data_IF_334399229466
#
_entry.id   IF_334399229466
#
_cell.length_a   1.000
_cell.length_b   1.000
_cell.length_c   1.000
_cell.angle_alpha   90.00
_cell.angle_beta   90.00
_cell.angle_gamma   90.00
#
_symmetry.space_group_name_H-M   'P 1'
#
loop_
_entity.id
_entity.type
_entity.pdbx_description
1 polymer ?
#
# COMPACT_ATOMS: atom_id res chain seq x y z
N UNK A 1 0.18 -24.28 6.23
CA UNK A 1 -0.51 -22.84 5.90
C UNK A 1 0.59 -22.01 5.43
N UNK A 2 -0.15 -21.79 3.91
CA UNK A 2 0.81 -21.02 3.01
C UNK A 2 0.59 -19.21 3.01
N UNK A 3 0.98 -18.66 4.60
CA UNK A 3 0.65 -17.49 4.50
C UNK A 3 1.37 -16.27 3.50
N UNK A 4 2.07 -17.32 2.74
CA UNK A 4 2.30 -16.02 1.43
C UNK A 4 0.99 -16.06 0.43
N UNK A 5 0.25 -16.64 0.69
CA UNK A 5 -1.18 -16.41 -0.26
C UNK A 5 -1.46 -14.99 -0.05
N UNK A 6 -1.41 -14.84 1.27
CA UNK A 6 -2.31 -13.55 1.79
C UNK A 6 -1.79 -12.64 2.92
N UNK A 7 -0.21 -12.53 2.77
CA UNK A 7 0.35 -11.40 3.77
C UNK A 7 1.61 -11.57 2.26
N UNK A 8 2.15 -9.92 1.69
CA UNK A 8 3.11 -10.18 0.73
C UNK A 8 4.21 -9.61 1.96
N UNK A 9 4.07 -9.15 3.02
CA UNK A 9 4.85 -8.10 3.76
C UNK A 9 4.62 -7.63 5.17
N UNK A 10 5.30 -7.85 5.79
CA UNK A 10 5.54 -7.26 7.29
C UNK A 10 6.30 -6.04 7.02
N UNK A 11 5.80 -4.83 7.60
CA UNK A 11 6.86 -3.85 7.43
C UNK A 11 6.44 -2.91 8.62
N UNK A 12 7.76 -2.73 9.56
CA UNK A 12 7.88 -1.71 10.78
C UNK A 12 8.60 -0.28 9.94
N UNK A 13 7.76 0.79 10.46
CA UNK A 13 8.48 1.94 10.49
C UNK A 13 8.52 3.00 11.77
N UNK A 14 9.49 2.92 11.91
CA UNK A 14 10.20 3.84 13.24
C UNK A 14 11.21 4.47 13.08
N UNK A 15 10.76 5.70 13.86
CA UNK A 15 11.43 6.83 14.20
C UNK A 15 11.69 7.45 14.85
N UNK A 16 12.41 8.70 15.53
CA UNK A 16 12.40 9.72 16.27
C UNK A 16 13.03 10.83 15.84
N UNK A 17 12.25 12.15 15.92
CA UNK A 17 13.18 13.18 15.53
C UNK A 17 13.51 13.94 16.79
N UNK A 18 14.77 14.78 16.80
CA UNK A 18 15.20 15.70 17.88
C UNK A 18 14.21 17.22 18.04
N UNK A 19 13.67 17.27 17.03
CA UNK A 19 12.41 18.59 17.24
C UNK A 19 10.92 17.91 17.31
N UNK A 20 10.71 17.68 18.58
CA UNK A 20 9.46 17.62 19.41
C UNK A 20 8.41 18.60 18.35
N UNK A 21 7.20 18.32 18.23
CA UNK A 21 5.95 19.11 17.64
C UNK A 21 6.81 19.22 16.05
N UNK A 22 7.40 19.19 15.81
CA UNK A 22 7.70 19.01 13.88
C UNK A 22 6.94 18.22 13.30
N UNK A 23 5.45 18.41 12.63
CA UNK A 23 4.93 17.03 11.86
C UNK A 23 5.10 17.17 10.75
N UNK A 24 5.50 16.06 10.04
CA UNK A 24 6.32 15.63 9.04
C UNK A 24 5.33 15.37 7.89
N UNK A 25 5.12 16.14 6.94
CA UNK A 25 3.81 15.80 5.57
C UNK A 25 5.29 15.26 4.29
N UNK A 26 3.92 14.48 4.34
CA UNK A 26 4.72 13.22 2.68
C UNK A 26 3.14 12.96 2.05
N UNK A 27 3.78 13.29 0.84
CA UNK A 27 2.36 12.75 -0.31
C UNK A 27 3.01 11.41 -0.67
N UNK A 28 2.03 10.20 -0.88
CA UNK A 28 2.07 8.70 -0.59
C UNK A 28 0.63 8.74 -1.95
N UNK A 29 1.27 8.41 -3.00
CA UNK A 29 0.91 8.24 -4.66
C UNK A 29 0.37 6.81 -4.07
N UNK A 30 -0.71 6.92 -4.94
CA UNK A 30 -1.37 4.88 -4.71
C UNK A 30 -0.36 3.90 -4.70
N UNK A 31 -0.40 3.01 -4.60
CA UNK A 31 0.50 1.91 -4.60
C UNK A 31 -0.91 0.83 -4.68
N UNK A 32 -0.43 -0.31 -5.58
CA UNK A 32 -1.24 -1.24 -5.53
C UNK A 32 -0.81 -2.58 -3.64
N UNK A 33 -1.52 -2.08 -3.05
CA UNK A 33 -1.58 -2.16 -1.80
C UNK A 33 -2.71 -2.11 -0.59
N UNK A 34 -3.33 -3.24 -0.41
CA UNK A 34 -4.27 -3.21 1.17
C UNK A 34 -3.70 -3.46 2.50
N UNK A 35 -3.69 -2.43 3.05
CA UNK A 35 -2.56 -2.20 4.33
C UNK A 35 -3.36 -2.46 6.05
N UNK A 36 -2.97 -3.25 7.00
CA UNK A 36 -3.03 -3.03 7.91
C UNK A 36 -2.21 -2.32 8.81
N UNK A 37 -2.76 -0.92 9.90
CA UNK A 37 -1.87 -0.54 10.26
C UNK A 37 -1.73 -0.65 11.98
N UNK A 38 -0.77 -0.85 12.38
CA UNK A 38 -0.91 -0.85 14.26
C UNK A 38 0.35 0.59 14.46
N UNK A 39 -0.13 1.36 14.85
CA UNK A 39 0.53 2.45 15.40
C UNK A 39 0.60 2.77 16.73
N UNK A 40 1.33 1.92 17.22
CA UNK A 40 2.01 2.08 18.72
C UNK A 40 2.73 2.85 19.50
N UNK A 41 3.21 4.02 18.74
CA UNK A 41 3.43 5.40 19.40
C UNK A 41 3.51 6.17 18.32
N UNK A 42 2.84 7.72 18.38
CA UNK A 42 2.56 8.57 17.86
C UNK A 42 1.54 8.74 16.85
N UNK A 43 0.91 9.53 16.18
CA UNK A 43 -0.14 9.61 15.08
C UNK A 43 0.01 9.97 13.82
N UNK A 44 -0.93 9.43 13.47
CA UNK A 44 -0.56 9.80 11.87
C UNK A 44 -2.02 10.52 11.28
N UNK A 45 -1.60 11.55 10.60
CA UNK A 45 -2.85 12.51 10.18
C UNK A 45 -3.40 12.28 8.59
N UNK A 46 -3.97 11.62 7.56
CA UNK A 46 -3.98 11.82 6.37
C UNK A 46 -5.59 13.09 6.08
N UNK A 47 -4.60 13.61 4.88
CA UNK A 47 -5.51 14.74 4.28
C UNK A 47 -5.83 13.66 2.57
N UNK A 48 -7.22 13.50 2.51
CA UNK A 48 -7.51 13.46 1.18
C UNK A 48 -7.37 14.46 0.08
N UNK A 49 -6.92 14.21 -1.35
CA UNK A 49 -7.30 15.48 -1.75
C UNK A 49 -8.40 15.55 -2.36
N UNK A 50 -9.48 14.94 -2.45
CA UNK A 50 -10.59 15.19 -3.11
C UNK A 50 -11.72 15.79 -2.04
N UNK A 51 -10.78 15.66 -0.41
CA UNK A 51 -11.91 16.51 0.70
C UNK A 51 -11.51 17.84 1.36
N UNK A 52 -9.89 17.65 1.40
CA UNK A 52 -9.31 18.93 2.07
C UNK A 52 -10.01 18.76 3.27
N UNK A 53 -9.97 17.72 4.25
CA UNK A 53 -10.18 17.41 5.64
C UNK A 53 -8.80 16.49 6.16
N UNK A 54 -7.94 17.40 7.66
CA UNK A 54 -7.52 16.37 7.52
C UNK A 54 -7.92 14.94 8.44
N UNK A 55 -7.73 14.12 8.93
CA UNK A 55 -8.41 13.04 9.82
C UNK A 55 -7.42 12.47 10.21
N UNK A 56 -7.17 12.29 11.76
CA UNK A 56 -6.82 11.49 12.54
C UNK A 56 -6.90 9.93 12.00
N UNK A 57 -5.81 9.17 11.99
CA UNK A 57 -5.93 7.78 11.70
C UNK A 57 -6.13 6.96 13.21
N UNK A 58 -7.07 5.75 13.19
CA UNK A 58 -7.66 5.08 14.30
C UNK A 58 -5.87 4.43 14.74
N UNK A 59 -5.82 3.96 15.80
CA UNK A 59 -4.54 3.66 16.81
C UNK A 59 -4.31 1.77 15.32
N UNK A 60 -5.55 1.41 14.96
CA UNK A 60 -5.93 0.19 14.40
C UNK A 60 -6.34 0.04 12.95
N UNK A 61 -5.48 0.85 12.02
CA UNK A 61 -6.56 1.36 10.59
C UNK A 61 -5.98 0.10 9.65
N UNK A 62 -7.39 -0.21 9.11
CA UNK A 62 -7.40 -0.50 7.62
C UNK A 62 -7.59 0.10 6.69
N UNK A 63 -6.43 0.16 5.91
CA UNK A 63 -6.66 1.02 4.67
C UNK A 63 -6.46 0.12 3.46
N UNK A 64 -7.63 0.44 2.98
CA UNK A 64 -7.91 -0.08 1.55
C UNK A 64 -7.50 0.27 0.22
N UNK A 65 -6.96 -0.03 -0.71
CA UNK A 65 -7.04 0.08 -2.07
C UNK A 65 -6.98 1.60 -2.39
N UNK A 66 -5.88 2.32 -2.16
CA UNK A 66 -5.78 4.01 -2.71
C UNK A 66 -6.24 4.05 -4.24
N UNK A 67 -6.71 5.28 -4.82
CA UNK A 67 -6.53 5.64 -6.39
C UNK A 67 -6.10 6.73 -6.61
N UNK A 68 -5.85 7.69 -5.62
CA UNK A 68 -5.20 8.63 -5.68
C UNK A 68 -4.29 9.12 -4.49
N UNK A 69 -3.62 10.41 -4.19
CA UNK A 69 -2.30 10.80 -3.57
C UNK A 69 -3.44 10.71 -2.42
N UNK A 70 -2.27 9.99 -1.05
CA UNK A 70 -2.95 10.52 0.18
C UNK A 70 -1.94 11.54 0.35
N UNK A 71 -2.21 12.93 1.35
CA UNK A 71 -1.10 13.32 1.70
C UNK A 71 -1.18 12.69 3.68
N UNK A 72 -0.33 12.55 3.97
CA UNK A 72 0.24 12.00 5.72
C UNK A 72 0.65 13.18 6.32
N UNK A 73 0.36 12.97 7.73
CA UNK A 73 1.15 14.29 8.67
C UNK A 73 1.82 13.12 9.53
N UNK A 74 2.84 13.15 9.83
CA UNK A 74 2.86 12.25 11.20
C UNK A 74 3.81 13.03 12.46
N UNK A 75 3.44 12.94 13.38
CA UNK A 75 4.34 13.34 15.01
C UNK A 75 5.63 13.16 14.35
N UNK A 76 6.90 13.19 15.12
CA UNK A 76 7.93 14.09 14.58
C UNK A 76 8.25 12.39 15.76
N UNK A 77 7.43 11.19 16.36
CA UNK A 77 7.98 9.74 17.08
C UNK A 77 6.70 9.12 15.83
N UNK A 78 7.14 7.75 15.50
CA UNK A 78 6.50 7.05 15.25
C UNK A 78 7.08 5.82 15.21
N UNK A 79 6.37 4.94 16.09
CA UNK A 79 6.25 3.27 15.81
C UNK A 79 4.99 3.08 15.07
N UNK A 80 4.80 2.13 14.00
CA UNK A 80 3.96 1.63 13.41
C UNK A 80 4.32 0.32 12.56
N UNK A 81 3.72 -1.07 12.81
CA UNK A 81 3.77 -1.50 12.24
C UNK A 81 2.43 -2.17 11.24
N UNK A 82 2.92 -2.83 10.29
CA UNK A 82 2.06 -2.75 8.87
C UNK A 82 2.24 -4.28 8.44
N UNK A 83 1.07 -4.59 7.99
CA UNK A 83 0.73 -5.94 7.33
C UNK A 83 0.11 -5.51 5.93
N UNK A 84 0.91 -6.07 5.18
CA UNK A 84 0.84 -5.60 3.60
C UNK A 84 0.04 -6.87 3.12
N UNK A 85 -1.30 -6.76 2.62
CA UNK A 85 -1.76 -7.91 2.07
C UNK A 85 -1.28 -8.10 0.72
N UNK A 86 -1.84 -9.62 0.21
CA UNK A 86 -1.79 -9.67 -0.74
C UNK A 86 -2.92 -9.66 -2.07
N UNK A 87 -2.81 -9.04 -3.02
CA UNK A 87 -4.21 -8.67 -3.78
C UNK A 87 -5.14 -9.67 -3.50
N UNK A 88 -6.48 -9.10 -3.34
CA UNK A 88 -7.74 -10.43 -2.84
C UNK A 88 -7.58 -10.62 -1.81
N UNK A 89 -6.58 -10.82 -0.97
CA UNK A 89 -6.33 -11.35 0.49
C UNK A 89 -7.34 -10.92 1.42
N UNK A 90 -7.70 -9.88 1.38
CA UNK A 90 -8.82 -9.11 2.23
C UNK A 90 -10.28 -9.64 2.24
N UNK A 91 -10.57 -9.55 1.07
CA UNK A 91 -11.71 -10.33 0.38
C UNK A 91 -11.88 -11.70 0.96
N UNK A 92 -10.57 -12.76 1.08
CA UNK A 92 -10.68 -14.25 1.23
C UNK A 92 -10.73 -14.33 2.67
N UNK A 93 -10.24 -13.39 3.56
CA UNK A 93 -10.20 -13.09 4.83
C UNK A 93 -11.73 -13.53 5.25
N UNK A 94 -12.55 -11.92 4.96
CA UNK A 94 -13.34 -11.62 5.45
C UNK A 94 -14.83 -11.70 5.23
N UNK A 95 -14.73 -12.21 3.42
CA UNK A 95 -16.03 -12.37 2.80
C UNK A 95 -16.95 -10.58 2.54
N UNK A 96 -15.98 -9.36 2.71
CA UNK A 96 -16.31 -8.22 2.10
C UNK A 96 -16.00 -7.78 1.23
N UNK A 97 -16.69 -7.54 -0.48
CA UNK A 97 -16.12 -6.79 -1.03
C UNK A 97 -15.41 -5.88 -1.12
N UNK A 98 -13.94 -6.40 -1.59
CA UNK A 98 -13.02 -4.97 -1.41
C UNK A 98 -13.29 -3.74 -1.91
N UNK A 99 -14.32 -3.30 -2.79
CA UNK A 99 -14.82 -1.90 -2.91
C UNK A 99 -15.52 -1.08 -2.15
N UNK A 100 -15.84 -1.92 -0.67
CA UNK A 100 -15.86 -1.26 0.44
C UNK A 100 -14.94 -0.23 0.93
N UNK A 101 -13.66 -0.80 1.25
CA UNK A 101 -12.68 -0.41 1.68
C UNK A 101 -12.13 0.58 0.46
N UNK A 102 -12.46 0.91 -0.49
CA UNK A 102 -11.66 1.50 -1.39
C UNK A 102 -11.51 2.78 -1.36
N UNK A 103 -10.05 3.67 -1.25
CA UNK A 103 -10.04 5.23 -0.45
C UNK A 103 -10.16 5.10 0.71
N UNK A 104 -10.80 4.18 1.66
CA UNK A 104 -11.17 4.23 2.57
C UNK A 104 -10.15 4.14 3.69
N UNK A 105 -9.87 4.82 5.10
CA UNK A 105 -9.09 4.16 6.05
C UNK A 105 -9.96 3.74 7.56
N UNK A 106 -10.11 2.82 7.50
CA UNK A 106 -11.54 2.66 8.67
C UNK A 106 -10.39 2.12 9.66
N UNK A 107 -11.33 1.97 11.41
CA UNK A 107 -11.16 1.55 12.52
C UNK A 107 -11.11 -0.31 11.92
N UNK A 108 -9.93 -1.05 12.29
CA UNK A 108 -9.92 -2.17 11.66
C UNK A 108 -10.41 -3.25 12.87
N UNK A 109 -11.23 -2.76 14.12
CA UNK A 109 -11.88 -3.30 15.03
C UNK A 109 -13.20 -3.52 14.76
N UNK A 110 -13.72 -2.73 13.45
CA UNK A 110 -14.81 -3.15 12.85
C UNK A 110 -14.74 -4.38 11.85
N UNK A 111 -13.59 -4.68 11.14
CA UNK A 111 -13.44 -5.56 10.65
C UNK A 111 -13.03 -6.99 11.20
N UNK A 112 -12.31 -6.60 11.81
CA UNK A 112 -11.07 -8.36 12.58
C UNK A 112 -11.64 -8.24 13.78
N UNK A 113 -12.68 -9.10 14.46
CA UNK A 113 -12.95 -9.19 15.87
C UNK A 113 -11.85 -9.39 16.68
N UNK A 114 -11.58 -9.08 18.02
CA UNK A 114 -10.40 -9.22 18.87
C UNK A 114 -9.40 -8.56 18.71
N UNK A 115 -9.37 -8.14 17.72
CA UNK A 115 -8.21 -7.41 16.81
C UNK A 115 -7.30 -6.25 18.23
N UNK A 116 -7.93 -5.63 18.80
CA UNK A 116 -7.58 -4.72 20.02
C UNK A 116 -6.65 -5.23 21.20
N UNK A 117 -6.97 -7.04 21.50
CA UNK A 117 -5.78 -7.71 22.02
C UNK A 117 -4.56 -7.81 21.73
N UNK A 118 -4.58 -7.96 19.83
CA UNK A 118 -3.15 -8.18 19.24
C UNK A 118 -2.50 -6.65 19.56
N UNK A 119 -3.26 -5.10 19.48
CA UNK A 119 -2.43 -4.30 19.79
C UNK A 119 -1.78 -3.85 20.73
N UNK A 120 -3.16 -4.60 21.96
CA UNK A 120 -2.39 -4.88 23.30
C UNK A 120 -1.01 -4.99 23.88
N UNK A 121 -0.99 -6.55 23.04
CA UNK A 121 -0.09 -7.57 23.38
C UNK A 121 1.86 -6.77 22.33
N UNK A 122 1.02 -5.95 21.37
CA UNK A 122 1.90 -5.26 20.11
C UNK A 122 2.43 -4.31 20.94
N UNK A 123 1.67 -3.35 21.94
CA UNK A 123 2.40 -2.17 22.56
C UNK A 123 3.29 -2.97 23.96
N UNK A 124 3.14 -4.16 24.54
CA UNK A 124 3.96 -4.98 25.33
C UNK A 124 5.41 -5.07 24.85
N UNK A 125 5.29 -4.91 23.64
CA UNK A 125 6.48 -5.65 22.80
C UNK A 125 7.96 -4.67 23.11
N UNK A 126 9.21 -5.64 23.60
CA UNK A 126 10.30 -4.87 23.87
C UNK A 126 11.03 -5.28 22.62
N UNK A 127 10.77 -5.72 21.26
CA UNK A 127 11.75 -6.13 19.95
C UNK A 127 10.88 -6.37 18.89
N UNK A 128 11.31 -5.80 17.52
CA UNK A 128 10.84 -6.12 16.58
C UNK A 128 10.74 -7.29 15.87
N UNK A 129 11.64 -8.59 16.59
CA UNK A 129 11.14 -9.84 16.45
C UNK A 129 9.80 -10.21 17.43
N UNK A 130 9.35 -9.41 18.39
CA UNK A 130 8.13 -9.97 19.35
C UNK A 130 7.04 -9.33 18.57
N UNK A 131 7.10 -7.96 17.89
CA UNK A 131 6.60 -7.62 17.08
C UNK A 131 5.92 -8.21 15.81
N UNK A 132 7.02 -8.68 15.33
CA UNK A 132 6.81 -9.37 13.84
C UNK A 132 6.02 -10.76 14.13
N UNK A 133 6.52 -11.74 15.66
CA UNK A 133 5.60 -12.90 16.11
C UNK A 133 4.39 -12.94 16.60
N UNK A 134 3.86 -11.68 16.78
CA UNK A 134 2.70 -11.53 17.63
C UNK A 134 1.81 -11.10 16.38
N UNK A 135 2.37 -9.85 14.97
CA UNK A 135 1.62 -9.86 13.92
C UNK A 135 1.39 -11.23 13.00
N UNK A 136 2.26 -12.28 12.92
CA UNK A 136 2.10 -13.28 12.57
C UNK A 136 1.31 -14.30 13.02
N UNK A 137 0.90 -14.41 14.33
CA UNK A 137 0.27 -15.26 15.04
C UNK A 137 -1.14 -14.43 14.70
N UNK A 138 -1.27 -13.50 14.50
CA UNK A 138 -2.58 -12.93 14.63
C UNK A 138 -3.20 -13.36 13.16
N UNK A 139 -2.28 -13.00 11.89
CA UNK A 139 -2.31 -13.39 10.37
C UNK A 139 -2.60 -15.07 10.32
N UNK A 140 -1.90 -16.09 11.08
CA UNK A 140 -2.19 -17.36 11.26
C UNK A 140 -3.22 -17.38 11.75
N UNK A 141 -3.81 -16.70 12.86
CA UNK A 141 -5.47 -16.79 12.99
C UNK A 141 -5.96 -16.32 12.26
N UNK A 142 -6.53 -15.32 11.65
CA UNK A 142 -7.47 -15.00 10.46
C UNK A 142 -7.44 -15.71 9.20
N UNK A 143 -6.17 -16.58 8.78
CA UNK A 143 -6.06 -17.40 7.77
C UNK A 143 -6.62 -18.20 8.00
N UNK A 144 -6.34 -19.27 9.36
CA UNK A 144 -7.15 -20.40 9.75
C UNK A 144 -8.77 -19.79 9.82
N UNK A 145 -9.30 -19.02 9.21
CA UNK A 145 -10.61 -18.12 9.79
C UNK A 145 -11.45 -17.73 8.39
N UNK A 146 -10.19 -17.70 7.30
CA UNK A 146 -10.78 -17.17 5.81
C UNK A 146 -12.16 -17.72 5.56
N UNK A 147 -12.95 -16.91 5.01
CA UNK A 147 -14.15 -17.50 4.72
C UNK A 147 -14.71 -17.41 2.61
N UNK A 148 -13.31 -17.08 2.52
CA UNK A 148 -13.83 -17.51 1.10
C UNK A 148 -12.74 -18.42 0.28
N UNK A 149 -12.43 -19.45 -0.18
CA UNK A 149 -11.63 -19.63 -0.98
C UNK A 149 -11.19 -19.21 -2.28
N UNK A 150 -10.12 -20.03 -2.19
CA UNK A 150 -9.07 -19.76 -3.47
C UNK A 150 -9.21 -19.59 -4.96
N UNK A 151 -9.15 -18.52 -5.47
CA UNK A 151 -9.68 -18.41 -7.05
C UNK A 151 -9.00 -17.94 -8.20
N UNK A 152 -8.94 -18.32 -9.70
CA UNK A 152 -7.51 -18.19 -10.16
C UNK A 152 -7.41 -16.75 -10.46
N UNK A 153 -8.31 -16.12 -10.33
CA UNK A 153 -8.61 -14.82 -10.46
C UNK A 153 -7.66 -13.83 -9.21
N UNK A 154 -7.50 -14.48 -7.96
CA UNK A 154 -6.35 -13.66 -7.24
C UNK A 154 -5.41 -14.19 -7.19
N UNK A 155 -5.00 -14.89 -8.27
CA UNK A 155 -3.65 -15.37 -9.05
C UNK A 155 -3.25 -14.16 -10.40
N UNK A 156 -4.18 -14.34 -10.89
CA UNK A 156 -4.32 -13.20 -11.77
C UNK A 156 -4.07 -11.52 -11.44
N UNK A 157 -4.58 -11.39 -10.08
CA UNK A 157 -4.13 -9.70 -9.72
C UNK A 157 -2.35 -9.99 -9.41
N UNK A 158 -2.11 -11.13 -8.62
CA UNK A 158 -0.75 -11.37 -8.16
C UNK A 158 0.06 -11.23 -9.66
N UNK A 159 -0.18 -11.71 -10.85
CA UNK A 159 0.08 -11.41 -12.06
C UNK A 159 0.22 -10.24 -12.66
N UNK A 160 -0.73 -9.54 -12.32
CA UNK A 160 -0.71 -7.71 -12.89
C UNK A 160 0.60 -7.24 -12.33
N UNK A 161 1.21 -7.31 -11.27
CA UNK A 161 1.89 -6.76 -10.32
C UNK A 161 3.24 -7.41 -10.97
N UNK A 162 3.22 -8.93 -11.36
CA UNK A 162 4.37 -9.09 -12.13
C UNK A 162 4.88 -9.05 -13.40
N UNK A 163 3.95 -9.06 -13.93
CA UNK A 163 4.40 -7.77 -15.30
C UNK A 163 4.03 -6.68 -15.20
N UNK A 164 4.36 -5.75 -14.33
CA UNK A 164 4.38 -4.29 -14.23
C UNK A 164 3.03 -3.65 -14.96
N UNK A 165 1.90 -4.04 -14.65
CA UNK A 165 0.75 -3.88 -15.07
C UNK A 165 0.41 -3.57 -17.00
N UNK A 166 1.39 -4.19 -17.61
CA UNK A 166 1.20 -4.95 -18.75
C UNK A 166 0.45 -6.15 -19.13
N UNK A 167 -0.74 -6.17 -19.54
CA UNK A 167 -1.12 -7.10 -19.60
C UNK A 167 -2.79 -7.56 -20.70
N UNK A 168 -2.88 -8.19 -21.09
CA UNK A 168 -4.52 -8.07 -21.92
C UNK A 168 -5.53 -9.02 -20.97
N UNK A 169 -6.38 -8.16 -20.95
CA UNK A 169 -8.26 -8.70 -20.11
C UNK A 169 -8.45 -9.59 -20.39
N UNK A 170 -8.45 -9.74 -22.31
CA UNK A 170 -9.18 -10.67 -22.86
C UNK A 170 -8.44 -12.29 -22.24
N UNK A 171 -7.43 -12.13 -22.49
CA UNK A 171 -6.11 -12.88 -21.55
C UNK A 171 -6.55 -13.76 -20.23
N UNK A 172 -6.60 -13.00 -19.10
CA UNK A 172 -6.80 -12.92 -18.00
C UNK A 172 -8.18 -13.46 -17.72
N UNK A 173 -9.00 -12.68 -17.95
CA UNK A 173 -10.69 -13.32 -18.49
C UNK A 173 -10.32 -15.01 -18.63
N UNK A 174 -10.02 -15.06 -19.75
CA UNK A 174 -9.59 -16.98 -20.01
C UNK A 174 -8.91 -17.36 -19.27
N UNK A 175 -7.89 -17.18 -18.67
CA UNK A 175 -7.41 -18.36 -17.73
C UNK A 175 -8.08 -17.82 -16.42
N UNK A 176 -8.87 -17.02 -16.22
CA UNK A 176 -9.73 -16.90 -14.98
C UNK A 176 -11.17 -17.49 -15.08
N UNK A 177 -11.51 -18.21 -16.33
CA UNK A 177 -12.82 -19.18 -16.66
C UNK A 177 -13.70 -18.11 -17.01
N UNK A 178 -13.70 -17.21 -16.86
CA UNK A 178 -14.55 -16.12 -17.15
C UNK A 178 -14.84 -15.31 -18.88
N UNK A 179 -16.23 -15.04 -19.09
CA UNK A 179 -15.61 -14.03 -20.06
C UNK A 179 -15.16 -12.72 -18.95
N UNK A 180 -14.89 -11.56 -20.26
CA UNK A 180 -14.17 -10.17 -19.96
C UNK A 180 -15.17 -9.62 -18.99
N UNK A 181 -16.44 -9.25 -18.58
CA UNK A 181 -17.44 -8.54 -18.18
C UNK A 181 -17.82 -9.35 -16.85
N UNK A 182 -17.65 -10.93 -16.54
CA UNK A 182 -17.84 -11.45 -15.27
C UNK A 182 -16.29 -11.35 -14.62
N UNK A 183 -14.92 -11.14 -15.46
CA UNK A 183 -13.72 -10.90 -14.88
C UNK A 183 -13.81 -9.54 -14.46
N UNK A 184 -14.54 -8.45 -15.17
CA UNK A 184 -14.08 -7.25 -14.07
C UNK A 184 -14.63 -6.56 -12.96
N UNK A 185 -16.35 -7.74 -13.16
CA UNK A 185 -16.83 -7.38 -11.91
C UNK A 185 -16.45 -8.24 -10.53
N UNK A 186 -16.03 -9.29 -11.32
CA UNK A 186 -15.26 -10.09 -10.05
C UNK A 186 -14.04 -10.05 -9.50
N UNK A 187 -13.04 -9.05 -10.53
CA UNK A 187 -11.94 -8.75 -10.18
C UNK A 187 -12.37 -7.11 -9.35
N UNK A 188 -13.50 -6.46 -9.41
CA UNK A 188 -13.87 -5.36 -8.85
C UNK A 188 -14.24 -5.61 -6.99
N UNK A 189 -14.98 -6.61 -7.02
CA UNK A 189 -15.27 -7.37 -6.08
C UNK A 189 -14.35 -8.05 -5.10
N UNK A 190 -13.16 -8.24 -5.55
CA UNK A 190 -11.85 -8.87 -5.08
C UNK A 190 -10.75 -8.08 -4.34
N UNK A 191 -10.55 -7.14 -5.82
CA UNK A 191 -9.26 -6.29 -5.26
C UNK A 191 -9.90 -4.78 -5.08
N UNK A 192 -10.97 -4.46 -5.18
CA UNK A 192 -12.00 -3.16 -4.72
C UNK A 192 -11.76 -1.78 -5.44
N UNK A 193 -10.60 -2.18 -7.35
CA UNK A 193 -10.61 -1.40 -7.84
C UNK A 193 -10.72 -2.07 -9.28
N UNK A 194 -11.22 -1.40 -10.23
CA UNK A 194 -11.55 -2.21 -11.92
C UNK A 194 -10.17 -2.89 -12.14
N UNK A 195 -10.13 -3.62 -12.73
CA UNK A 195 -8.67 -4.11 -13.60
C UNK A 195 -8.01 -3.23 -14.58
N UNK A 196 -8.68 -2.36 -15.13
CA UNK A 196 -7.95 -1.40 -15.74
C UNK A 196 -6.79 -0.36 -15.45
N UNK A 197 -7.97 0.24 -13.65
CA UNK A 197 -7.37 0.77 -12.95
C UNK A 197 -6.61 0.25 -12.21
N UNK A 198 -6.63 -0.99 -11.82
CA UNK A 198 -5.38 -1.44 -10.83
C UNK A 198 -3.80 -1.88 -11.63
N UNK A 199 -4.11 -1.97 -13.14
CA UNK A 199 -3.35 -1.92 -13.71
C UNK A 199 -2.38 -0.76 -13.84
N UNK A 200 -2.91 0.17 -14.35
CA UNK A 200 -2.69 1.91 -14.38
C UNK A 200 -1.79 1.92 -12.86
N UNK A 201 -2.58 1.91 -11.52
CA UNK A 201 -1.90 1.89 -10.40
C UNK A 201 -0.52 1.55 -10.29
N UNK A 202 -0.24 -0.32 -11.03
CA UNK A 202 1.00 -0.66 -10.96
C UNK A 202 2.05 0.00 -11.64
N UNK A 203 1.58 0.30 -13.03
CA UNK A 203 2.96 0.91 -13.99
C UNK A 203 2.73 2.19 -13.69
N UNK A 204 2.22 3.02 -12.74
CA UNK A 204 2.21 4.39 -12.04
C UNK A 204 3.13 4.35 -10.58
N UNK A 205 3.17 3.41 -10.26
CA UNK A 205 3.89 2.82 -8.80
C UNK A 205 5.49 2.44 -9.38
N UNK A 206 5.11 1.48 -10.51
CA UNK A 206 7.11 1.12 -10.76
C UNK A 206 7.26 2.45 -11.35
N UNK A 207 7.10 3.43 -12.01
CA UNK A 207 7.46 5.01 -12.56
C UNK A 207 7.98 6.10 -11.53
N UNK A 208 7.26 5.55 -10.63
CA UNK A 208 7.42 6.52 -9.48
C UNK A 208 8.87 5.61 -8.58
N UNK A 209 8.93 4.68 -8.40
CA UNK A 209 9.84 3.65 -7.77
C UNK A 209 11.42 3.70 -8.58
N UNK A 210 11.09 3.43 -9.71
CA UNK A 210 11.96 3.47 -10.92
C UNK A 210 13.00 5.23 -11.04
N UNK A 211 12.13 6.21 -10.70
CA UNK A 211 12.75 7.40 -10.88
C UNK A 211 12.96 7.41 -9.07
N UNK A 212 12.55 7.49 -8.44
CA UNK A 212 13.49 7.52 -6.89
C UNK A 212 14.43 6.44 -7.11
N UNK A 213 15.12 5.38 -7.35
CA UNK A 213 16.02 4.66 -7.62
C UNK A 213 16.73 4.85 -8.41
N UNK A 214 16.61 6.01 -9.20
CA UNK A 214 17.23 6.62 -10.57
C UNK A 214 17.38 8.04 -10.60
N UNK A 215 17.13 8.99 -10.14
CA UNK A 215 16.89 10.63 -9.98
C UNK A 215 17.64 10.88 -11.52
N UNK A 216 18.42 10.44 -11.51
CA UNK A 216 19.48 11.30 -12.87
C UNK A 216 18.46 11.02 -14.13
N UNK A 217 17.75 9.68 -14.42
CA UNK A 217 17.22 9.24 -15.43
C UNK A 217 15.94 10.24 -16.29
N UNK A 218 15.59 10.53 -17.31
CA UNK A 218 14.78 10.94 -18.19
C UNK A 218 13.46 10.58 -17.64
N UNK A 219 12.36 11.04 -18.02
CA UNK A 219 11.05 10.99 -17.56
C UNK A 219 10.72 9.92 -19.01
N UNK A 220 11.37 10.14 -19.80
CA UNK A 220 10.60 9.18 -21.53
C UNK A 220 11.29 7.78 -21.58
N UNK A 221 12.89 7.98 -20.82
CA UNK A 221 13.39 6.16 -20.52
C UNK A 221 12.62 6.24 -19.39
N UNK A 222 12.35 6.61 -18.47
CA UNK A 222 11.22 6.00 -17.52
C UNK A 222 9.94 5.19 -17.70
N UNK A 223 9.38 6.25 -18.53
CA UNK A 223 8.19 5.77 -19.28
C UNK A 223 8.02 4.71 -20.12
N UNK A 224 9.04 4.59 -21.11
CA UNK A 224 9.51 3.00 -21.34
C UNK A 224 9.11 2.25 -20.93
N UNK A 225 10.43 1.94 -20.01
CA UNK A 225 10.68 1.44 -18.85
C UNK A 225 9.61 0.23 -18.07
N UNK A 226 8.47 1.30 -18.01
CA UNK A 226 7.60 1.23 -17.06
C UNK A 226 6.19 0.77 -17.95
N UNK A 227 6.30 0.90 -19.18
CA UNK A 227 4.95 0.25 -20.41
C UNK A 227 4.28 1.42 -20.68
N UNK A 228 4.80 2.39 -20.63
CA UNK A 228 3.76 3.83 -21.25
C UNK A 228 4.30 4.18 -22.76
N UNK A 229 3.04 4.33 -23.16
CA UNK A 229 3.04 4.41 -24.71
C UNK A 229 4.40 5.73 -24.95
N UNK A 230 3.81 6.34 -24.42
CA UNK A 230 5.21 7.95 -24.51
C UNK A 230 5.07 8.64 -22.92
N UNK A 231 5.87 9.64 -23.20
CA UNK A 231 5.86 10.39 -21.83
C UNK A 231 4.50 11.34 -21.69
N UNK A 232 3.71 11.79 -22.61
CA UNK A 232 2.53 12.42 -22.63
C UNK A 232 1.72 11.02 -21.83
N UNK A 233 1.74 9.59 -21.85
CA UNK A 233 0.73 8.91 -21.38
C UNK A 233 1.26 8.68 -20.10
N UNK A 234 2.48 8.69 -19.49
CA UNK A 234 2.91 8.65 -18.33
C UNK A 234 2.46 10.02 -17.30
N UNK A 235 2.53 11.24 -18.09
CA UNK A 235 2.07 12.53 -17.75
C UNK A 235 0.65 12.53 -17.15
N UNK A 236 -0.60 12.01 -17.52
CA UNK A 236 -1.53 11.77 -17.57
C UNK A 236 -1.88 11.15 -16.29
N UNK A 237 -1.64 10.32 -16.09
CA UNK A 237 -1.41 8.94 -15.25
C UNK A 237 -1.02 9.69 -13.76
N UNK A 238 0.59 10.69 -13.97
CA UNK A 238 0.77 11.24 -12.65
C UNK A 238 -0.29 12.36 -12.27
N UNK A 239 -0.98 13.18 -13.76
CA UNK A 239 -1.79 14.00 -13.05
C UNK A 239 -3.11 14.02 -12.59
N UNK A 240 -3.69 12.72 -13.01
CA UNK A 240 -4.68 11.59 -13.13
C UNK A 240 -4.78 10.99 -11.18
N UNK A 241 -3.52 11.21 -11.04
CA UNK A 241 -3.00 9.91 -9.33
C UNK A 241 -2.74 10.94 -8.32
N UNK A 242 -2.13 12.16 -8.66
CA UNK A 242 -1.41 13.19 -8.31
C UNK A 242 -2.24 14.51 -8.06
N UNK A 243 -2.74 15.21 -9.10
CA UNK A 243 -2.30 16.35 -9.31
C UNK A 243 -1.45 16.87 -10.04
N UNK A 244 -0.28 16.95 -10.19
CA UNK A 244 0.87 17.11 -10.68
C UNK A 244 1.48 16.53 -11.85
N UNK A 245 2.23 17.05 -12.47
CA UNK A 245 3.09 16.76 -13.30
C UNK A 245 4.37 15.86 -13.29
N UNK A 246 4.91 14.76 -13.23
CA UNK A 246 5.73 13.84 -12.87
C UNK A 246 6.87 14.44 -12.46
N UNK A 247 7.28 15.89 -12.62
CA UNK A 247 8.47 16.63 -12.41
C UNK A 247 7.74 17.42 -11.01
N UNK A 248 7.10 18.10 -10.90
CA UNK A 248 6.51 18.78 -9.92
C UNK A 248 6.32 17.66 -8.77
N UNK A 249 5.91 16.45 -8.80
CA UNK A 249 5.35 15.46 -7.90
C UNK A 249 6.83 14.73 -7.44
N UNK A 250 7.94 14.93 -8.53
CA UNK A 250 9.06 14.11 -7.56
C UNK A 250 9.42 15.32 -6.91
N UNK A 251 9.60 16.57 -7.32
CA UNK A 251 9.98 18.13 -6.82
C UNK A 251 9.36 17.96 -5.40
N UNK A 252 8.28 17.81 -5.06
CA UNK A 252 7.44 17.64 -4.22
C UNK A 252 8.43 16.37 -3.03
N UNK A 253 8.20 15.24 -3.27
CA UNK A 253 8.90 14.55 -2.74
C UNK A 253 10.30 15.09 -1.85
N UNK A 254 11.26 15.22 -3.15
CA UNK A 254 12.55 15.39 -2.88
C UNK A 254 12.30 16.52 -1.56
N UNK A 255 11.43 17.18 -1.29
CA UNK A 255 11.55 18.80 -0.45
C UNK A 255 10.99 18.43 0.37
N UNK A 256 9.99 16.32 0.69
CA UNK A 256 10.11 16.35 1.73
C UNK A 256 10.87 16.92 3.01
N UNK A 257 10.30 16.60 4.10
CA UNK A 257 11.18 17.04 5.37
C UNK A 257 12.81 15.85 5.80
N UNK A 258 11.94 14.54 5.33
CA UNK A 258 12.60 13.53 5.32
C UNK A 258 13.80 13.35 4.59
N UNK A 259 13.71 14.19 3.45
CA UNK A 259 14.48 14.21 2.93
C UNK A 259 15.67 15.59 3.16
N UNK A 260 14.73 16.48 3.49
CA UNK A 260 15.70 17.65 4.09
C UNK A 260 16.60 17.63 5.11
N UNK A 261 16.25 16.64 6.19
CA UNK A 261 17.13 16.28 7.30
C UNK A 261 17.78 15.00 6.93
N UNK A 262 18.61 14.82 5.87
CA UNK A 262 19.41 13.77 5.65
C UNK A 262 19.17 12.41 5.77
N UNK A 263 17.85 12.11 6.19
CA UNK A 263 17.14 10.90 5.75
C UNK A 263 17.30 10.32 4.02
N UNK A 264 18.70 10.31 3.46
CA UNK A 264 18.52 9.83 2.30
C UNK A 264 18.58 8.73 2.73
N UNK A 265 18.80 7.62 1.56
CA UNK A 265 18.89 6.15 1.61
C UNK A 265 20.01 5.59 1.86
N UNK A 266 20.50 6.19 2.82
CA UNK A 266 21.74 5.43 3.73
C UNK A 266 21.18 5.91 4.76
N UNK A 267 20.50 6.55 5.49
CA UNK A 267 20.44 6.38 6.95
C UNK A 267 19.11 6.20 6.77
N UNK A 268 17.95 5.95 6.10
CA UNK A 268 16.85 4.75 5.98
C UNK A 268 16.86 3.44 5.89
N UNK A 269 17.89 2.75 5.26
CA UNK A 269 18.70 1.92 5.56
C UNK A 269 19.65 1.46 7.27
N UNK A 270 19.88 2.49 7.82
CA UNK A 270 20.48 2.59 8.89
C UNK A 270 19.38 2.55 10.41
N UNK A 271 18.22 3.08 9.65
CA UNK A 271 17.41 3.85 11.08
C UNK A 271 16.07 3.81 10.76
N UNK A 272 15.78 2.91 9.41
CA UNK A 272 14.31 1.92 8.64
C UNK A 272 14.98 0.90 8.40
N UNK A 273 15.25 -0.34 9.44
CA UNK A 273 14.71 -1.37 9.31
C UNK A 273 13.74 -1.87 8.58
N UNK A 274 13.35 -1.54 7.50
CA UNK A 274 11.95 -2.42 6.36
C UNK A 274 13.06 -3.58 6.68
N UNK A 275 12.37 -4.37 7.66
CA UNK A 275 12.38 -6.13 7.85
C UNK A 275 11.34 -6.15 6.97
N UNK A 276 11.24 -6.12 5.70
CA UNK A 276 10.81 -6.83 4.38
C UNK A 276 11.46 -8.17 4.78
N UNK A 277 11.05 -9.13 5.81
CA UNK A 277 11.15 -10.52 5.39
C UNK A 277 10.83 -11.20 4.39
N UNK A 278 11.20 -11.49 3.31
CA UNK A 278 10.62 -12.44 2.57
C UNK A 278 10.27 -13.64 2.79
N UNK A 279 8.56 -13.71 3.41
CA UNK A 279 8.36 -15.01 3.23
C UNK A 279 8.92 -15.80 2.70
#
# INVERSE_FOLDING_TARGET
MKLREFVQCYRIVHFEFDKPNLTFFKAYPPKPEVCLHFTLHGSIENELADRFTTTSLYPITLAGQQTGVTFRYNSSSLLNIQIVFQPCALFRLTGIPASAFTNQYLDAENVFPNIRFVFDELQQAKTYHQLLSIAEAFVVSIVSHATKDAHPLDAAANWMIKKGGNISLDWMAKESFFCVKQFERKFYERAGVHPKMYARIIRFNKAFNTKNANPGWDWLRIAILCNYFDYQHLVKDYKSFTGLTPQAFHLLENNSPECKLGLDKQLYKARFKLIGLPL
#
